data_IF_323218769032
#
_entry.id   IF_323218769032
#
_cell.length_a   1.000
_cell.length_b   1.000
_cell.length_c   1.000
_cell.angle_alpha   90.00
_cell.angle_beta   90.00
_cell.angle_gamma   90.00
#
_symmetry.space_group_name_H-M   'P 1'
#
loop_
_entity.id
_entity.type
_entity.pdbx_description
1 polymer ?
#
# COMPACT_ATOMS: atom_id res chain seq x y z
N UNK A 1 -27.77 30.21 5.48
CA UNK A 1 -27.67 28.80 6.11
C UNK A 1 -26.86 27.74 5.73
N UNK A 2 -26.75 28.04 3.90
CA UNK A 2 -25.42 26.89 3.22
C UNK A 2 -24.18 27.34 3.45
N UNK A 3 -23.60 28.68 3.67
CA UNK A 3 -21.96 29.07 4.32
C UNK A 3 -22.01 28.25 5.56
N UNK A 4 -22.98 28.83 6.51
CA UNK A 4 -22.39 28.08 7.62
C UNK A 4 -22.15 26.78 7.88
N UNK A 5 -22.90 25.75 6.58
CA UNK A 5 -23.10 24.73 6.69
C UNK A 5 -21.56 23.85 6.06
N UNK A 6 -21.40 24.77 5.12
CA UNK A 6 -19.79 24.47 4.56
C UNK A 6 -18.81 24.97 5.62
N UNK A 7 -18.74 25.73 6.21
CA UNK A 7 -17.91 26.05 7.17
C UNK A 7 -17.48 25.24 8.07
N UNK A 8 -18.50 24.17 8.56
CA UNK A 8 -18.46 23.52 10.08
C UNK A 8 -17.73 22.06 9.32
N UNK A 9 -18.31 21.98 7.80
CA UNK A 9 -17.62 20.46 7.17
C UNK A 9 -16.40 20.94 6.88
N UNK A 10 -15.81 22.28 6.49
CA UNK A 10 -14.52 22.19 6.38
C UNK A 10 -13.92 22.09 7.64
N UNK A 11 -14.46 22.67 8.95
CA UNK A 11 -13.96 22.65 10.40
C UNK A 11 -13.38 21.76 10.97
N UNK A 12 -14.78 20.85 10.10
CA UNK A 12 -14.18 19.54 10.69
C UNK A 12 -13.70 18.20 10.11
N UNK A 13 -13.34 18.58 8.86
CA UNK A 13 -12.22 18.10 7.82
C UNK A 13 -11.05 18.52 8.06
N UNK A 14 -10.35 19.66 8.73
CA UNK A 14 -9.30 20.24 8.88
C UNK A 14 -8.90 19.49 10.42
N UNK A 15 -9.90 19.29 11.42
CA UNK A 15 -9.89 18.83 12.70
C UNK A 15 -9.42 17.62 12.38
N UNK A 16 -9.98 16.76 11.63
CA UNK A 16 -9.69 15.22 11.07
C UNK A 16 -8.45 14.90 10.90
N UNK A 17 -7.73 15.83 9.61
CA UNK A 17 -5.99 16.29 9.25
C UNK A 17 -5.20 16.80 10.43
N UNK A 18 -5.33 17.56 11.32
CA UNK A 18 -4.59 17.70 12.19
C UNK A 18 -4.80 16.31 13.30
N UNK A 19 -5.93 16.01 13.92
CA UNK A 19 -5.83 14.29 14.47
C UNK A 19 -4.49 13.52 13.91
N UNK A 20 -4.56 13.33 12.43
CA UNK A 20 -4.23 12.54 11.72
C UNK A 20 -2.25 13.02 11.58
N UNK A 21 -2.00 14.05 11.37
CA UNK A 21 -1.05 14.38 11.46
C UNK A 21 -0.32 14.46 12.71
N UNK A 22 -0.77 14.44 13.93
CA UNK A 22 -0.60 14.83 15.64
C UNK A 22 -0.01 13.56 15.87
N UNK A 23 -0.81 12.21 15.29
CA UNK A 23 -0.80 10.90 15.83
C UNK A 23 0.55 10.41 15.52
N UNK A 24 0.64 11.43 13.50
CA UNK A 24 2.18 10.95 12.56
C UNK A 24 2.93 11.38 13.32
N UNK A 25 3.21 12.63 14.00
CA UNK A 25 4.02 13.31 14.75
C UNK A 25 4.61 12.22 15.77
N UNK A 26 4.04 12.23 16.56
CA UNK A 26 3.89 10.83 17.37
C UNK A 26 4.73 9.64 17.20
N UNK A 27 4.18 9.42 16.39
CA UNK A 27 4.93 7.87 15.77
C UNK A 27 6.59 8.47 15.63
N UNK A 28 6.51 9.30 14.74
CA UNK A 28 8.04 9.82 14.60
C UNK A 28 8.59 9.89 15.62
N UNK A 29 8.45 10.79 16.78
CA UNK A 29 8.59 11.07 18.06
C UNK A 29 9.31 9.79 18.35
N UNK A 30 9.07 8.84 18.42
CA UNK A 30 9.14 7.37 18.92
C UNK A 30 10.09 6.81 18.21
N UNK A 31 10.13 6.89 16.82
CA UNK A 31 11.17 6.47 16.18
C UNK A 31 12.18 7.48 16.30
N UNK A 32 12.11 8.72 16.17
CA UNK A 32 13.53 9.31 17.00
C UNK A 32 14.25 9.14 18.49
N UNK A 33 13.26 8.67 19.12
CA UNK A 33 14.03 7.91 20.53
C UNK A 33 14.57 6.72 20.58
N UNK A 34 14.13 6.00 19.56
CA UNK A 34 14.39 4.52 19.70
C UNK A 34 15.93 4.62 18.74
N UNK A 35 16.20 5.71 17.73
CA UNK A 35 17.39 6.10 16.75
C UNK A 35 18.41 6.93 17.84
N UNK A 36 17.80 7.57 18.76
CA UNK A 36 18.85 7.95 19.60
C UNK A 36 18.94 7.44 20.78
N UNK A 37 18.78 6.14 20.93
CA UNK A 37 18.98 5.09 21.77
C UNK A 37 20.22 4.17 21.22
N UNK A 38 19.91 3.84 19.96
CA UNK A 38 20.92 2.90 19.13
C UNK A 38 22.55 3.11 18.87
N UNK A 39 23.35 2.37 18.86
CA UNK A 39 25.01 2.62 18.94
C UNK A 39 25.11 3.29 18.04
N UNK A 40 25.73 4.08 17.58
CA UNK A 40 26.18 4.99 16.37
C UNK A 40 27.35 3.55 15.47
N UNK A 41 28.12 3.03 16.16
CA UNK A 41 29.34 2.48 15.51
C UNK A 41 28.98 0.95 15.48
N UNK A 42 29.09 0.27 14.65
CA UNK A 42 28.79 -1.58 14.62
C UNK A 42 27.98 -1.87 13.45
N UNK A 43 28.17 -3.12 13.08
CA UNK A 43 27.32 -4.26 11.80
C UNK A 43 26.12 -4.01 12.71
N UNK A 44 24.75 -3.89 11.75
CA UNK A 44 23.79 -3.81 12.75
C UNK A 44 23.60 -5.58 13.02
N UNK A 45 23.18 -6.17 13.77
CA UNK A 45 23.44 -7.27 14.73
C UNK A 45 21.83 -7.46 15.11
N UNK A 46 21.71 -8.29 15.99
CA UNK A 46 20.01 -8.79 16.14
C UNK A 46 19.56 -8.06 17.66
N UNK A 47 20.46 -7.04 18.23
CA UNK A 47 20.61 -5.98 19.26
C UNK A 47 20.35 -4.87 18.78
N UNK A 48 20.63 -4.21 17.67
CA UNK A 48 20.66 -3.15 17.30
C UNK A 48 19.05 -2.53 17.11
N UNK A 49 18.55 -1.49 17.74
CA UNK A 49 17.52 -0.84 17.42
C UNK A 49 16.48 -0.55 16.06
N UNK A 50 17.83 -1.14 14.74
CA UNK A 50 17.18 -1.08 13.68
C UNK A 50 16.60 -2.20 12.82
N UNK A 51 16.65 -3.18 14.24
CA UNK A 51 16.23 -4.50 13.35
C UNK A 51 14.74 -4.22 12.70
N UNK A 52 13.84 -5.36 12.46
CA UNK A 52 13.41 -5.80 10.89
C UNK A 52 12.18 -4.64 11.56
N UNK A 53 11.66 -3.95 10.58
CA UNK A 53 10.97 -2.36 10.48
C UNK A 53 9.21 -3.96 10.51
N UNK A 54 8.71 -3.96 11.33
CA UNK A 54 7.74 -5.23 12.00
C UNK A 54 6.44 -4.00 11.16
N UNK A 55 6.49 -4.46 9.85
CA UNK A 55 5.38 -3.77 9.05
C UNK A 55 4.95 -2.24 9.36
N UNK A 56 5.63 -1.17 8.99
CA UNK A 56 4.93 0.03 8.84
C UNK A 56 3.90 -0.30 7.65
N UNK A 57 2.62 -0.74 8.27
CA UNK A 57 1.16 -0.86 7.73
C UNK A 57 1.09 0.96 7.54
N UNK A 58 1.24 1.39 6.11
CA UNK A 58 0.79 2.67 6.08
C UNK A 58 -0.69 2.69 5.92
N UNK A 59 -1.11 2.92 6.70
CA UNK A 59 -2.98 2.46 7.16
C UNK A 59 -3.42 1.41 6.08
N UNK A 60 -3.87 0.43 6.60
CA UNK A 60 -4.55 -0.67 6.29
C UNK A 60 -6.24 0.03 5.97
N UNK A 61 -6.03 0.84 5.11
CA UNK A 61 -7.59 1.09 4.69
C UNK A 61 -8.39 -0.23 4.78
N UNK A 62 -9.39 -0.38 5.63
CA UNK A 62 -9.73 -1.76 5.69
C UNK A 62 -11.19 -1.46 4.56
N UNK A 63 -10.94 -2.07 2.74
CA UNK A 63 -11.65 -2.19 1.85
C UNK A 63 -13.09 -2.17 2.66
N UNK A 64 -14.14 -0.78 2.71
CA UNK A 64 -14.73 -0.84 3.30
C UNK A 64 -16.10 -1.93 2.52
N UNK A 65 -16.71 -2.77 2.71
CA UNK A 65 -17.71 -3.58 2.54
C UNK A 65 -18.47 -3.76 1.66
N UNK A 66 -18.71 -1.94 1.30
CA UNK A 66 -19.66 -1.39 0.28
C UNK A 66 -19.14 -0.90 -0.76
N UNK A 67 -17.38 -0.89 -0.92
CA UNK A 67 -17.27 -0.71 -2.54
C UNK A 67 -17.78 -1.25 -3.61
N UNK A 68 -18.06 -0.61 -4.97
CA UNK A 68 -18.73 -1.53 -6.09
C UNK A 68 -17.61 -2.08 -6.31
N UNK A 69 -17.77 -3.09 -7.11
CA UNK A 69 -16.82 -3.59 -8.16
C UNK A 69 -16.82 -3.65 -9.58
N UNK A 70 -16.10 -2.08 -9.89
CA UNK A 70 -15.96 -1.72 -10.82
C UNK A 70 -14.82 -0.64 -10.95
N UNK A 71 -14.26 -1.27 -12.35
CA UNK A 71 -13.19 0.06 -12.50
C UNK A 71 -13.52 0.72 -13.05
N UNK A 72 -13.14 2.39 -13.15
CA UNK A 72 -13.38 3.59 -13.75
C UNK A 72 -12.91 4.17 -14.45
N UNK A 73 -11.69 3.40 -14.80
CA UNK A 73 -10.75 3.31 -15.90
C UNK A 73 -11.24 3.55 -17.18
N UNK A 74 -10.51 4.39 -18.17
CA UNK A 74 -11.20 4.72 -19.09
C UNK A 74 -11.07 3.54 -20.21
N UNK A 75 -11.82 3.16 -20.90
CA UNK A 75 -11.59 1.31 -21.69
C UNK A 75 -10.34 1.75 -22.36
N UNK A 76 -10.05 2.72 -23.12
CA UNK A 76 -8.55 3.61 -23.51
C UNK A 76 -7.88 3.05 -22.77
N UNK A 77 -7.30 3.38 -21.72
CA UNK A 77 -5.99 3.46 -20.90
C UNK A 77 -5.98 2.04 -20.42
N UNK A 78 -6.79 1.44 -20.48
CA UNK A 78 -6.70 -0.26 -19.97
C UNK A 78 -5.23 -0.78 -20.57
N UNK A 79 -5.13 -0.68 -21.69
CA UNK A 79 -4.30 -1.68 -22.45
C UNK A 79 -2.83 -1.40 -21.72
N UNK A 80 -2.54 0.16 -21.84
CA UNK A 80 -1.25 0.85 -21.22
C UNK A 80 -0.98 0.58 -20.08
N UNK A 81 -2.05 0.30 -18.90
CA UNK A 81 -2.09 0.30 -17.46
C UNK A 81 -1.67 -1.52 -17.59
N UNK A 82 -2.36 -2.09 -18.20
CA UNK A 82 -1.82 -3.86 -18.10
C UNK A 82 -0.54 -4.05 -18.56
N UNK A 83 0.24 -2.83 -19.45
CA UNK A 83 1.76 -2.91 -20.15
C UNK A 83 2.33 -2.89 -18.83
N UNK A 84 1.89 -1.58 -18.46
CA UNK A 84 2.88 -0.97 -17.34
C UNK A 84 2.93 -2.21 -16.39
N UNK A 85 1.97 -2.87 -15.63
CA UNK A 85 2.09 -4.19 -14.86
C UNK A 85 3.11 -5.12 -15.04
N UNK A 86 2.20 -5.31 -16.50
CA UNK A 86 3.39 -6.67 -17.09
C UNK A 86 4.97 -6.50 -17.08
N UNK A 87 5.38 -5.13 -16.95
CA UNK A 87 6.92 -4.95 -17.34
C UNK A 87 7.43 -4.99 -15.72
N UNK A 88 6.51 -4.71 -14.25
CA UNK A 88 6.79 -5.16 -13.05
C UNK A 88 6.77 -6.37 -12.94
N UNK A 89 5.43 -7.01 -13.56
CA UNK A 89 5.58 -8.78 -13.13
C UNK A 89 6.66 -9.39 -13.63
N UNK A 90 6.92 -9.08 -14.94
CA UNK A 90 8.19 -9.69 -15.17
C UNK A 90 9.24 -9.96 -14.22
N UNK A 91 9.54 -9.21 -13.07
CA UNK A 91 10.73 -8.92 -12.31
C UNK A 91 10.52 -10.29 -11.21
N UNK A 92 9.14 -10.90 -10.99
CA UNK A 92 8.45 -11.35 -10.25
C UNK A 92 9.29 -12.90 -9.55
N UNK A 93 9.34 -12.73 -8.44
CA UNK A 93 10.36 -14.26 -8.00
C UNK A 93 9.66 -15.00 -7.23
N UNK A 94 8.24 -14.56 -6.82
CA UNK A 94 7.14 -15.37 -5.95
C UNK A 94 5.83 -15.46 -5.73
N UNK A 95 4.92 -15.70 -6.04
CA UNK A 95 3.68 -15.18 -5.75
C UNK A 95 2.93 -16.53 -4.97
N UNK A 96 2.00 -15.50 -3.74
CA UNK A 96 1.74 -16.57 -2.78
C UNK A 96 0.25 -16.31 -2.40
N UNK A 97 -0.79 -17.35 -2.79
CA UNK A 97 -1.90 -17.03 -2.38
C UNK A 97 -2.48 -16.63 -0.24
N UNK A 98 -2.85 -15.24 -0.59
CA UNK A 98 -3.34 -15.20 1.02
C UNK A 98 -4.96 -15.84 0.87
N UNK A 99 -5.21 -15.65 2.46
CA UNK A 99 -6.72 -15.58 2.74
C UNK A 99 -7.44 -14.57 2.54
N UNK A 100 -7.03 -13.50 1.98
CA UNK A 100 -7.91 -11.89 1.79
C UNK A 100 -7.42 -11.61 -0.09
N UNK A 101 -6.18 -12.39 -0.86
CA UNK A 101 -5.59 -11.66 -1.82
C UNK A 101 -4.38 -12.24 -2.30
N UNK A 102 -3.34 -11.72 -2.32
CA UNK A 102 -2.40 -12.29 -3.55
C UNK A 102 -1.18 -11.82 -2.98
N UNK A 103 -0.11 -11.95 -2.66
CA UNK A 103 1.09 -11.94 -2.15
C UNK A 103 2.12 -12.12 -3.87
N UNK A 104 2.78 -10.94 -3.94
CA UNK A 104 3.97 -10.90 -5.08
C UNK A 104 5.26 -10.88 -4.21
N UNK A 105 6.41 -11.82 -4.54
CA UNK A 105 7.83 -11.04 -4.51
C UNK A 105 8.37 -10.56 -5.52
N UNK A 106 9.37 -9.40 -5.32
CA UNK A 106 10.17 -9.00 -6.86
C UNK A 106 11.33 -8.76 -5.96
N UNK A 107 12.83 -9.49 -6.85
CA UNK A 107 14.16 -9.25 -6.40
C UNK A 107 14.46 -7.57 -6.60
N UNK A 108 14.18 -7.44 -7.96
CA UNK A 108 15.08 -5.83 -8.36
C UNK A 108 14.29 -4.70 -8.68
N UNK A 109 12.54 -4.69 -9.05
CA UNK A 109 11.58 -3.79 -9.29
C UNK A 109 11.73 -2.72 -8.15
N UNK A 110 12.28 -1.47 -8.10
CA UNK A 110 11.99 -0.11 -7.96
C UNK A 110 10.55 -0.22 -6.77
N UNK A 111 10.62 -0.06 -5.44
CA UNK A 111 9.65 0.40 -5.04
C UNK A 111 8.65 1.05 -4.88
N UNK A 112 9.48 1.88 -5.42
CA UNK A 112 7.96 3.59 -5.78
C UNK A 112 7.75 3.27 -6.98
N UNK A 113 8.05 2.49 -7.88
CA UNK A 113 7.28 2.10 -9.51
C UNK A 113 6.10 1.07 -8.56
N UNK A 114 6.26 0.21 -8.27
CA UNK A 114 5.02 -0.49 -7.77
C UNK A 114 4.47 -0.30 -6.53
N UNK A 115 4.79 1.01 -6.10
CA UNK A 115 4.28 1.83 -5.05
C UNK A 115 2.67 2.96 -5.96
N UNK A 116 3.79 3.65 -7.14
CA UNK A 116 2.94 4.48 -8.21
C UNK A 116 1.94 3.82 -8.38
N UNK A 117 1.86 2.65 -9.17
CA UNK A 117 1.38 1.54 -9.96
C UNK A 117 -0.04 1.02 -9.22
N UNK A 118 0.28 1.14 -7.76
CA UNK A 118 -0.62 0.17 -6.96
C UNK A 118 -1.56 1.46 -6.83
N UNK A 119 -0.90 3.04 -6.28
CA UNK A 119 -1.91 4.05 -5.99
C UNK A 119 -2.18 4.13 -7.07
N UNK A 120 -2.01 4.36 -8.64
CA UNK A 120 -2.84 4.44 -9.82
C UNK A 120 -4.09 3.88 -9.84
N UNK A 121 -3.79 2.21 -9.45
CA UNK A 121 -4.90 1.14 -9.50
C UNK A 121 -5.99 1.51 -8.02
N UNK A 122 -5.63 2.23 -7.01
CA UNK A 122 -6.43 2.28 -6.13
C UNK A 122 -7.33 3.78 -6.73
N UNK A 123 -6.95 3.94 -7.02
CA UNK A 123 -8.05 5.57 -7.89
C UNK A 123 -8.97 4.80 -8.53
N UNK A 124 -9.02 4.18 -9.73
CA UNK A 124 -9.85 3.16 -10.64
C UNK A 124 -10.92 2.45 -9.91
N UNK A 125 -9.45 1.17 -9.02
CA UNK A 125 -10.43 0.32 -8.44
C UNK A 125 -10.79 0.22 -7.11
N UNK A 126 -11.10 0.85 -6.41
CA UNK A 126 -11.10 1.34 -5.03
C UNK A 126 -11.86 0.02 -4.30
N UNK A 127 -11.92 -1.31 -4.84
CA UNK A 127 -12.03 -2.43 -4.09
C UNK A 127 -10.68 -2.89 -3.94
N UNK A 128 -9.94 -2.69 -4.75
CA UNK A 128 -8.56 -3.77 -3.93
C UNK A 128 -7.96 -2.99 -3.25
N UNK A 129 -6.97 -3.23 -2.27
CA UNK A 129 -6.11 -2.99 -1.33
C UNK A 129 -4.62 -3.16 -1.45
N UNK A 130 -3.90 -2.64 -1.36
CA UNK A 130 -2.38 -2.32 -1.70
C UNK A 130 -1.38 -2.14 -0.62
N UNK A 131 -0.48 -3.53 -0.09
CA UNK A 131 0.46 -3.18 1.13
C UNK A 131 1.95 -3.46 0.42
N UNK A 132 2.55 -2.48 -0.07
CA UNK A 132 4.43 -2.54 -0.28
C UNK A 132 4.88 -2.93 0.47
N UNK A 133 5.75 -3.36 0.88
CA UNK A 133 7.04 -3.47 1.70
C UNK A 133 8.06 -3.96 1.20
N UNK A 134 9.07 -3.44 1.95
CA UNK A 134 10.37 -3.56 1.72
C UNK A 134 11.60 -3.96 2.43
N UNK A 135 11.87 -5.40 2.42
CA UNK A 135 12.95 -6.14 3.39
C UNK A 135 13.94 -7.78 2.80
N UNK A 136 14.69 -7.89 3.63
CA UNK A 136 15.77 -8.69 3.00
C UNK A 136 16.03 -8.67 1.28
N UNK A 137 16.29 -7.62 0.91
CA UNK A 137 16.84 -7.79 -0.77
C UNK A 137 15.56 -7.50 -1.33
N UNK A 138 14.02 -7.86 -0.91
CA UNK A 138 13.67 -8.20 -1.80
C UNK A 138 12.33 -6.62 -1.75
N UNK A 139 11.14 -6.97 -2.80
CA UNK A 139 9.93 -5.74 -2.66
C UNK A 139 8.82 -6.71 -2.52
N UNK A 140 7.97 -6.90 -1.67
CA UNK A 140 6.92 -7.29 -1.69
C UNK A 140 5.71 -6.56 -1.76
N UNK A 141 4.33 -6.90 -2.77
CA UNK A 141 3.11 -6.52 -2.80
C UNK A 141 2.30 -7.50 -2.49
N UNK A 142 1.42 -6.95 -1.58
CA UNK A 142 0.38 -7.66 -1.10
C UNK A 142 -1.05 -6.89 -1.82
N UNK A 143 -1.75 -7.79 -2.54
CA UNK A 143 -3.15 -7.12 -2.97
C UNK A 143 -4.23 -8.02 -2.23
N UNK A 144 -5.11 -7.23 -1.95
CA UNK A 144 -6.44 -7.72 -0.94
C UNK A 144 -7.58 -7.53 -2.08
N UNK A 145 -8.55 -8.07 -2.20
CA UNK A 145 -9.79 -8.29 -2.71
C UNK A 145 -10.88 -8.63 -1.89
N UNK A 146 -12.30 -8.20 -2.00
CA UNK A 146 -13.62 -8.54 -1.85
C UNK A 146 -13.30 -10.29 -2.58
N UNK A 147 -14.41 -11.12 -1.94
CA UNK A 147 -14.17 -12.64 -2.66
C UNK A 147 -14.97 -12.62 -4.11
N UNK A 148 -15.66 -11.54 -4.42
CA UNK A 148 -16.41 -11.63 -5.71
C UNK A 148 -15.41 -10.64 -6.74
N UNK A 149 -14.61 -9.96 -6.02
CA UNK A 149 -13.43 -10.33 -7.22
C UNK A 149 -12.26 -10.64 -7.41
N UNK A 150 -12.32 -11.64 -6.62
CA UNK A 150 -10.87 -12.74 -6.76
C UNK A 150 -10.64 -13.25 -7.81
N UNK A 151 -11.56 -13.33 -8.94
CA UNK A 151 -11.63 -13.64 -10.72
C UNK A 151 -10.48 -12.56 -11.35
N UNK A 152 -10.88 -10.94 -10.39
CA UNK A 152 -10.05 -10.20 -11.28
C UNK A 152 -8.77 -9.76 -10.91
N UNK A 153 -8.79 -9.99 -9.80
CA UNK A 153 -7.24 -10.09 -9.31
C UNK A 153 -6.54 -11.63 -9.48
N UNK A 154 -6.81 -12.34 -9.97
CA UNK A 154 -6.33 -13.61 -10.51
C UNK A 154 -5.97 -13.77 -11.57
N UNK A 155 -6.89 -12.69 -12.63
CA UNK A 155 -6.55 -12.81 -13.97
C UNK A 155 -5.31 -11.42 -14.22
N UNK A 156 -5.50 -10.33 -13.58
CA UNK A 156 -4.68 -9.09 -13.21
C UNK A 156 -3.08 -9.58 -12.61
N UNK A 157 -2.72 -10.28 -11.93
CA UNK A 157 -1.50 -10.44 -11.17
C UNK A 157 -1.33 -11.90 -10.84
N UNK A 158 -2.13 -12.83 -11.22
CA UNK A 158 -2.26 -14.55 -10.44
C UNK A 158 -1.05 -15.44 -11.38
N UNK A 159 -0.87 -15.78 -10.65
CA UNK A 159 0.31 -17.16 -12.10
C UNK A 159 -0.81 -17.65 -12.87
N UNK A 160 0.11 -17.28 -14.01
CA UNK A 160 -0.22 -18.13 -15.43
C UNK A 160 -0.60 -19.50 -15.67
N UNK A 161 -1.71 -19.79 -15.79
CA UNK A 161 -2.12 -21.42 -15.90
C UNK A 161 -0.95 -22.63 -16.52
#
# INVERSE_FOLDING_TARGET
HRMRELVATKSAQVAEQISEMTEFAGQLAQVAERLSDAPLDGPCDDSCGCGPVQNVTFGGVAVAADVPIACTLAPELIGDRLSEWQVVLADVVDRVATPGGLRITFRSSPAATIAGLAEQEQQCCAFLGFTVGIGGGFVTLEITAPPDARAILDDMFGVPS
#
